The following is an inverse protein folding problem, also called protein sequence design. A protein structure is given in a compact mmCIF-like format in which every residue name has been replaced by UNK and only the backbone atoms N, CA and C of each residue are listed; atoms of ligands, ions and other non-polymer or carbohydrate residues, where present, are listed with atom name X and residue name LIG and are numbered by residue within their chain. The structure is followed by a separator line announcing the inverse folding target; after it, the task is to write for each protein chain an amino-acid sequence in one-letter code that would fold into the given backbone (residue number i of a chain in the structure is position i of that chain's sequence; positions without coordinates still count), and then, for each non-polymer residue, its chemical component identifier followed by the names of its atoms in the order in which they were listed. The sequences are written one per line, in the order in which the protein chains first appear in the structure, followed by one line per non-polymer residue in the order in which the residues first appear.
data_IF_220360349839
#
_entry.id   IF_220360349839
#
_cell.length_a   1.000
_cell.length_b   1.000
_cell.length_c   1.000
_cell.angle_alpha   90.00
_cell.angle_beta   90.00
_cell.angle_gamma   90.00
#
_symmetry.space_group_name_H-M   'P 1'
#
loop_
_entity.id
_entity.type
_entity.pdbx_description
1 polymer ?
#
# COMPACT_ATOMS: atom_id res chain seq x y z
N UNK A 1 -7.17 -14.40 21.31
CA UNK A 1 -5.38 -14.65 20.18
C UNK A 1 -5.94 -14.02 19.61
N UNK A 2 -5.53 -13.24 18.73
CA UNK A 2 -5.75 -12.44 17.83
C UNK A 2 -4.92 -13.00 16.32
N UNK A 3 -5.48 -13.68 15.44
CA UNK A 3 -4.97 -14.24 14.43
C UNK A 3 -3.99 -13.63 13.19
N UNK A 4 -3.02 -12.61 14.06
CA UNK A 4 -2.84 -11.78 13.42
C UNK A 4 -1.68 -12.44 12.28
N UNK A 5 -1.41 -11.49 11.34
CA UNK A 5 0.27 -11.99 10.42
C UNK A 5 1.21 -10.93 11.27
N UNK A 6 2.17 -11.71 11.48
CA UNK A 6 3.63 -10.83 11.98
C UNK A 6 4.73 -11.39 11.17
N UNK A 7 5.23 -10.72 10.31
CA UNK A 7 6.39 -10.54 9.80
C UNK A 7 7.61 -11.58 10.55
N UNK A 8 7.56 -12.48 10.09
CA UNK A 8 8.85 -13.56 10.80
C UNK A 8 10.19 -12.87 10.61
N UNK A 9 11.25 -12.78 11.45
CA UNK A 9 13.14 -12.64 11.15
C UNK A 9 13.91 -12.62 10.24
N UNK A 10 13.38 -13.33 9.50
CA UNK A 10 14.17 -14.10 7.96
C UNK A 10 13.21 -13.09 6.85
N UNK A 11 12.07 -13.12 7.10
CA UNK A 11 11.64 -12.19 6.11
C UNK A 11 11.88 -10.51 6.26
N UNK A 12 11.84 -10.17 7.65
CA UNK A 12 12.07 -9.13 7.92
C UNK A 12 14.03 -8.46 7.40
N UNK A 13 14.46 -9.18 8.15
CA UNK A 13 15.95 -9.22 7.39
C UNK A 13 16.70 -8.80 5.73
N UNK A 14 15.42 -8.95 5.20
CA UNK A 14 15.63 -8.68 3.71
C UNK A 14 14.50 -7.30 3.34
N UNK A 15 13.78 -7.25 4.06
CA UNK A 15 12.98 -6.16 3.82
C UNK A 15 13.81 -4.69 4.43
N UNK A 16 14.32 -4.82 5.64
CA UNK A 16 14.70 -3.59 6.59
C UNK A 16 15.46 -2.98 5.60
N UNK A 17 16.38 -3.69 4.81
CA UNK A 17 17.39 -2.77 4.08
C UNK A 17 17.09 -1.61 3.39
N UNK A 18 15.68 -2.27 2.50
CA UNK A 18 14.96 -2.03 1.49
C UNK A 18 14.47 -0.42 1.54
N UNK A 19 13.95 -0.11 2.72
CA UNK A 19 13.04 0.60 3.29
C UNK A 19 14.15 2.40 3.63
N UNK A 20 13.37 3.02 3.56
CA UNK A 20 13.79 4.32 2.68
C UNK A 20 14.24 4.90 4.36
N UNK A 21 15.53 5.29 4.58
CA UNK A 21 16.37 5.62 5.76
C UNK A 21 16.06 7.12 5.89
N UNK A 22 16.45 7.69 7.08
CA UNK A 22 16.39 9.34 7.00
C UNK A 22 15.35 10.51 6.22
N UNK A 23 14.32 9.87 6.49
CA UNK A 23 12.91 10.93 6.25
C UNK A 23 12.93 11.77 6.90
N UNK A 24 12.84 12.96 6.27
CA UNK A 24 11.83 14.12 7.32
C UNK A 24 10.89 13.96 7.57
N UNK A 25 10.53 14.36 8.76
CA UNK A 25 9.00 14.14 9.29
C UNK A 25 8.98 13.41 10.66
N UNK A 26 7.76 13.40 10.79
CA UNK A 26 7.82 12.80 12.51
C UNK A 26 8.36 11.70 12.53
N UNK A 27 8.73 11.22 14.03
CA UNK A 27 9.17 10.25 14.36
C UNK A 27 8.56 8.84 13.79
N UNK A 28 9.49 8.21 12.95
CA UNK A 28 9.09 6.76 12.42
C UNK A 28 8.93 5.77 13.46
N UNK A 29 7.44 5.23 13.01
CA UNK A 29 6.52 4.05 14.13
C UNK A 29 7.33 2.73 13.04
N UNK A 30 7.48 1.63 14.17
CA UNK A 30 8.07 0.97 14.01
C UNK A 30 7.30 0.15 12.65
N UNK A 31 8.37 0.23 11.64
CA UNK A 31 8.06 -0.29 9.98
C UNK A 31 7.59 -2.12 10.34
N UNK A 32 8.55 -2.72 10.72
CA UNK A 32 8.04 -4.28 11.11
C UNK A 32 6.14 -4.07 11.33
N UNK A 33 6.14 -3.46 12.23
CA UNK A 33 4.65 -3.90 12.53
C UNK A 33 3.53 -2.92 11.80
N UNK A 34 4.07 -2.29 11.28
CA UNK A 34 2.96 -1.69 9.78
C UNK A 34 2.91 -2.47 8.77
N UNK A 35 4.02 -2.77 7.96
CA UNK A 35 4.33 -3.77 7.20
C UNK A 35 3.21 -5.23 7.66
N UNK A 36 3.16 -5.56 8.91
CA UNK A 36 2.45 -6.81 9.36
C UNK A 36 1.13 -6.72 8.86
N UNK A 37 0.99 -5.17 9.69
CA UNK A 37 -0.69 -4.85 9.42
C UNK A 37 -1.34 -4.53 7.68
N UNK A 38 -0.07 -4.01 6.71
CA UNK A 38 -0.33 -4.13 5.27
C UNK A 38 -0.80 -5.39 5.03
N UNK A 39 0.34 -6.17 5.26
CA UNK A 39 0.10 -7.74 4.82
C UNK A 39 -0.71 -8.41 5.12
N UNK A 40 -1.27 -8.24 6.20
CA UNK A 40 -2.63 -8.85 6.84
C UNK A 40 -3.80 -8.37 6.59
N UNK A 41 -4.14 -7.14 6.00
CA UNK A 41 -5.37 -6.32 5.20
C UNK A 41 -5.02 -6.95 4.19
N UNK A 42 -3.83 -7.08 3.46
CA UNK A 42 -4.20 -7.90 1.53
C UNK A 42 -4.90 -9.36 1.81
N UNK A 43 -3.96 -9.83 2.62
CA UNK A 43 -4.07 -11.26 2.41
C UNK A 43 -5.77 -11.66 3.10
N UNK A 44 -5.94 -11.08 3.98
CA UNK A 44 -7.32 -10.85 4.71
C UNK A 44 -8.53 -10.62 3.41
N UNK A 45 -8.17 -9.35 2.81
CA UNK A 45 -9.39 -8.71 2.02
C UNK A 45 -9.86 -8.01 2.65
N UNK A 46 -9.95 -7.17 4.61
CA UNK A 46 -10.71 -6.61 5.07
C UNK A 46 -10.10 -5.23 4.98
N UNK A 47 -11.68 -4.22 5.22
CA UNK A 47 -11.17 -2.84 4.95
C UNK A 47 -9.94 -2.14 5.80
N UNK A 48 -9.21 -1.47 5.10
CA UNK A 48 -8.17 -0.99 6.21
C UNK A 48 -8.67 -0.46 7.84
N UNK A 49 -9.87 0.13 7.72
CA UNK A 49 -10.44 0.50 9.40
C UNK A 49 -10.79 -0.86 9.95
N UNK A 50 -10.86 -2.16 9.30
CA UNK A 50 -10.89 -3.44 10.17
C UNK A 50 -9.60 -3.49 10.56
N UNK A 51 -8.54 -3.54 10.32
CA UNK A 51 -6.89 -3.54 10.53
C UNK A 51 -6.92 -4.03 12.08
N UNK A 52 -6.76 -4.87 12.32
CA UNK A 52 -5.97 -5.04 13.98
C UNK A 52 -5.74 -3.94 14.90
N UNK A 53 -5.93 -3.50 16.05
CA UNK A 53 -4.96 -2.40 16.50
C UNK A 53 -3.98 -2.64 17.04
N UNK A 54 -3.44 -3.94 17.15
CA UNK A 54 -2.58 -4.15 17.24
C UNK A 54 -1.23 -4.01 16.40
N UNK A 55 -1.27 -3.38 15.11
CA UNK A 55 -0.86 -2.83 13.72
C UNK A 55 -0.20 -1.46 14.16
N UNK A 56 -1.27 -0.97 14.57
CA UNK A 56 -1.24 0.54 15.02
C UNK A 56 -2.38 1.14 14.32
N UNK A 57 -2.47 2.09 14.55
CA UNK A 57 -3.70 3.30 13.46
C UNK A 57 -4.03 2.32 11.86
N UNK A 58 -5.22 2.54 11.77
CA UNK A 58 -5.29 2.29 10.62
C UNK A 58 -5.01 3.00 9.09
N UNK A 59 -5.56 4.17 9.40
CA UNK A 59 -4.85 5.50 8.51
C UNK A 59 -3.14 6.01 8.56
N UNK A 60 -2.61 5.55 9.76
CA UNK A 60 -1.00 5.04 9.40
C UNK A 60 -0.84 3.97 8.21
N UNK A 61 -1.31 2.93 8.69
CA UNK A 61 -0.93 1.69 7.57
C UNK A 61 -1.75 2.11 6.56
N UNK A 62 -2.85 2.25 5.91
CA UNK A 62 -2.85 2.81 4.89
C UNK A 62 -2.18 4.04 3.87
N UNK A 63 -1.29 4.88 4.98
CA UNK A 63 -0.97 5.95 4.09
C UNK A 63 0.37 5.33 4.02
N UNK A 64 1.20 4.77 4.87
CA UNK A 64 2.51 4.05 4.53
C UNK A 64 2.27 2.85 3.17
N UNK A 65 1.36 2.63 3.26
CA UNK A 65 0.97 1.05 1.85
C UNK A 65 1.14 2.59 0.46
N UNK A 66 0.39 3.77 0.52
CA UNK A 66 0.21 4.18 -0.04
C UNK A 66 1.51 5.28 -1.17
N UNK A 67 2.07 5.52 -0.26
CA UNK A 67 3.21 6.52 -0.31
C UNK A 67 4.27 5.30 -0.50
N UNK A 68 4.70 4.01 -0.12
CA UNK A 68 5.24 2.96 -0.92
C UNK A 68 5.07 2.60 -2.05
N UNK A 69 3.60 2.60 -2.36
CA UNK A 69 3.28 1.89 -3.32
C UNK A 69 3.92 2.85 -4.48
N UNK A 70 3.69 4.25 -4.49
CA UNK A 70 3.84 5.73 -5.40
C UNK A 70 5.50 5.43 -5.64
N UNK A 71 6.47 4.85 -4.79
CA UNK A 71 7.82 5.16 -4.45
C UNK A 71 8.12 3.86 -5.37
N UNK A 72 7.03 2.69 -5.70
CA UNK A 72 7.63 1.35 -6.12
C UNK A 72 7.98 0.69 -5.24
N UNK A 73 8.27 0.55 -4.13
CA UNK A 73 8.64 0.02 -2.62
C UNK A 73 8.55 -1.40 -2.49
N UNK A 74 7.10 -1.74 -3.28
CA UNK A 74 6.63 -3.16 -2.96
C UNK A 74 6.97 -4.11 -3.69
N UNK A 75 7.31 -3.59 -5.35
CA UNK A 75 7.89 -4.47 -6.79
C UNK A 75 9.48 -4.83 -6.07
N UNK A 76 10.34 -3.93 -5.72
CA UNK A 76 11.54 -4.14 -4.76
C UNK A 76 11.42 -5.27 -3.58
N UNK A 77 10.49 -5.18 -2.75
CA UNK A 77 10.52 -5.66 -1.45
C UNK A 77 10.12 -7.26 -2.26
N UNK A 78 9.02 -7.03 -3.20
CA UNK A 78 8.61 -8.62 -3.55
C UNK A 78 9.84 -9.40 -4.35
N UNK A 79 10.59 -8.57 -5.31
CA UNK A 79 11.75 -8.59 -5.76
C UNK A 79 12.86 -9.74 -5.10
N UNK A 80 13.24 -9.01 -4.26
CA UNK A 80 14.43 -9.62 -3.21
C UNK A 80 13.87 -10.61 -2.45
N UNK A 81 12.47 -10.49 -1.81
CA UNK A 81 12.05 -12.03 -0.97
C UNK A 81 11.72 -13.20 -1.95
N UNK A 82 11.40 -12.83 -3.30
CA UNK A 82 11.28 -13.73 -4.36
C UNK A 82 12.69 -14.11 -4.89
N UNK A 83 13.76 -13.52 -4.68
CA UNK A 83 15.33 -13.91 -5.22
C UNK A 83 15.70 -15.08 -3.89
N UNK A 84 15.05 -15.12 -2.51
CA UNK A 84 15.59 -16.04 -1.58
C UNK A 84 14.40 -17.23 -1.36
N UNK A 85 13.54 -17.01 -2.13
CA UNK A 85 12.76 -18.13 -2.21
C UNK A 85 13.19 -19.20 -3.08
N UNK A 86 12.97 -20.67 -3.18
CA UNK A 86 13.32 -21.36 -3.69
C UNK A 86 12.09 -21.82 -4.97
N UNK A 87 11.67 -21.42 -6.03
CA UNK A 87 10.81 -21.12 -6.39
C UNK A 87 11.14 -22.43 -7.49
N UNK A 88 10.33 -23.31 -7.65
CA UNK A 88 10.03 -24.51 -8.86
C UNK A 88 10.02 -23.82 -10.13
N UNK A 89 10.79 -24.69 -11.12
CA UNK A 89 11.35 -24.17 -12.33
C UNK A 89 9.85 -23.58 -13.23
N UNK A 90 8.77 -23.93 -12.87
CA UNK A 90 7.56 -23.80 -13.26
C UNK A 90 6.27 -23.31 -12.18
N UNK A 91 5.65 -22.14 -12.27
CA UNK A 91 4.83 -21.84 -11.65
C UNK A 91 3.66 -21.14 -12.07
N UNK A 92 2.59 -21.78 -11.68
CA UNK A 92 1.14 -21.20 -12.43
C UNK A 92 0.75 -20.07 -11.64
N UNK A 93 0.27 -18.85 -11.32
CA UNK A 93 -0.39 -18.15 -11.02
C UNK A 93 -1.84 -18.24 -11.48
N UNK A 94 -2.79 -18.53 -10.76
CA UNK A 94 -4.27 -18.55 -11.37
C UNK A 94 -5.29 -17.75 -10.14
N UNK A 95 -6.43 -17.63 -10.47
CA UNK A 95 -7.43 -16.78 -9.62
C UNK A 95 -8.18 -17.94 -7.87
N UNK A 96 -7.07 -19.28 -8.54
CA UNK A 96 -7.59 -20.07 -7.08
C UNK A 96 -6.43 -19.65 -6.18
N UNK A 97 -5.17 -19.70 -6.87
CA UNK A 97 -4.46 -19.39 -5.76
C UNK A 97 -4.06 -18.08 -5.81
N UNK A 98 -4.11 -16.92 -6.65
CA UNK A 98 -3.81 -15.45 -6.09
C UNK A 98 -5.77 -14.55 -6.77
N UNK A 99 -6.13 -14.74 -5.49
CA UNK A 99 -7.87 -13.89 -5.88
C UNK A 99 -7.47 -12.03 -6.20
N UNK A 100 -8.14 -11.28 -7.19
CA UNK A 100 -7.41 -10.15 -7.48
C UNK A 100 -8.61 -9.56 -6.22
N UNK A 101 -8.32 -8.55 -6.11
CA UNK A 101 -8.69 -7.67 -4.90
C UNK A 101 -10.55 -7.24 -5.50
N UNK A 102 -11.49 -7.47 -4.61
CA UNK A 102 -12.55 -6.95 -4.52
C UNK A 102 -13.60 -5.53 -5.81
N UNK A 103 -12.03 -4.76 -5.47
CA UNK A 103 -11.86 -3.24 -6.06
C UNK A 103 -11.32 -3.46 -7.55
N UNK A 104 -10.76 -4.33 -7.42
CA UNK A 104 -10.06 -4.80 -9.24
C UNK A 104 -11.58 -5.58 -10.29
N UNK A 105 -12.70 -5.72 -9.58
CA UNK A 105 -14.06 -6.23 -10.60
C UNK A 105 -14.90 -5.26 -10.61
N UNK A 106 -15.37 -5.21 -12.06
CA UNK A 106 -16.47 -3.91 -12.03
C UNK A 106 -15.86 -2.76 -13.31
N UNK A 107 -14.57 -2.64 -13.62
CA UNK A 107 -14.43 -1.17 -14.92
C UNK A 107 -14.36 -1.54 -16.24
N UNK A 108 -15.76 -1.25 -16.67
CA UNK A 108 -15.99 -1.39 -18.14
C UNK A 108 -15.34 0.78 -18.23
N UNK A 109 -14.63 0.46 -18.03
CA UNK A 109 -13.58 2.17 -18.76
C UNK A 109 -12.74 2.09 -18.21
N UNK A 110 -11.65 2.42 -19.23
CA UNK A 110 -10.36 3.04 -19.30
C UNK A 110 -10.31 4.60 -18.53
N UNK A 111 -8.94 5.58 -18.19
CA UNK A 111 -9.04 6.74 -17.65
C UNK A 111 -9.76 7.38 -18.80
N UNK A 112 -10.55 8.34 -18.61
CA UNK A 112 -10.96 9.44 -19.16
C UNK A 112 -10.15 10.76 -18.58
N UNK A 113 -9.22 11.40 -18.55
CA UNK A 113 -9.03 12.84 -18.07
C UNK A 113 -10.17 13.14 -18.04
N UNK A 114 -10.53 13.54 -17.03
CA UNK A 114 -11.37 14.84 -17.01
C UNK A 114 -10.17 15.61 -15.94
N UNK A 115 -10.29 17.01 -17.06
CA UNK A 115 -9.84 17.96 -16.15
C UNK A 115 -10.79 18.58 -15.10
N UNK A 116 -10.20 18.87 -13.43
CA UNK A 116 -11.30 19.59 -12.92
C UNK A 116 -11.02 21.11 -13.39
N UNK A 117 -12.83 21.39 -13.49
CA UNK A 117 -12.83 22.48 -14.17
C UNK A 117 -11.38 24.11 -13.85
N UNK A 118 -10.93 24.61 -14.94
CA UNK A 118 -10.25 25.47 -14.53
C UNK A 118 -10.58 26.80 -13.85
N UNK A 119 -9.97 26.86 -13.06
CA UNK A 119 -10.31 28.10 -12.11
C UNK A 119 -10.82 29.49 -13.12
N UNK A 120 -12.15 29.86 -12.85
CA UNK A 120 -12.41 30.97 -13.17
C UNK A 120 -11.77 32.13 -13.21
N UNK A 121 -11.18 32.86 -13.75
CA UNK A 121 -10.26 34.27 -13.52
C UNK A 121 -11.83 34.85 -12.32
N UNK A 122 -11.45 35.79 -10.93
CA UNK A 122 -12.55 36.28 -10.92
C UNK A 122 -12.19 37.42 -11.18
N UNK A 123 -13.37 38.32 -11.96
CA UNK A 123 -13.63 39.55 -12.63
C UNK A 123 -13.35 40.49 -11.37
N UNK A 124 -12.38 41.92 -11.39
CA UNK A 124 -12.54 42.71 -10.92
C UNK A 124 -13.86 43.12 -10.27
N UNK A 125 -14.39 43.27 -8.93
CA UNK A 125 -15.56 44.22 -9.00
C UNK A 125 -15.73 45.69 -9.89
N UNK A 126 -16.55 45.67 -10.45
CA UNK A 126 -16.71 47.13 -11.04
C UNK A 126 -17.39 47.92 -9.65
N UNK A 127 -16.66 49.15 -9.25
CA UNK A 127 -17.39 50.21 -8.71
C UNK A 127 -18.37 50.81 -9.09
N UNK A 128 -19.40 50.81 -8.43
CA UNK A 128 -20.76 50.92 -8.48
C UNK A 128 -20.69 52.83 -8.63
N UNK A 129 -21.81 53.78 -9.51
CA UNK A 129 -21.71 55.06 -9.32
C UNK A 129 -22.10 56.00 -7.82
#
# INVERSE_FOLDING_TARGET
MSGGFWLSDRAWAVIEPLLPKNQPGARRVDDRRVISGIIHVLRIGCRWEDCPSDYGPSTTIYNRFNRWSHRGLWGRIFAALAAQAELPDELSIDSTAVRAHRSAHGGKGGRKFRPSGGRAAAQPQKSMP
#
